data_IF_756517790782
#
_entry.id   IF_756517790782
#
_cell.length_a   1.000
_cell.length_b   1.000
_cell.length_c   1.000
_cell.angle_alpha   90.00
_cell.angle_beta   90.00
_cell.angle_gamma   90.00
#
_symmetry.space_group_name_H-M   'P 1'
#
loop_
_entity.id
_entity.type
_entity.pdbx_description
1 polymer ?
#
# COMPACT_ATOMS: atom_id res chain seq x y z
N UNK A 1 -0.54 24.73 -26.68
CA UNK A 1 -1.94 25.47 -26.45
C UNK A 1 -2.66 25.20 -27.36
N UNK A 2 -4.22 25.21 -26.94
CA UNK A 2 -5.49 25.03 -28.76
C UNK A 2 -6.27 26.51 -28.38
N UNK A 3 -6.30 27.01 -29.20
CA UNK A 3 -7.43 28.20 -29.82
C UNK A 3 -8.25 27.80 -30.20
N UNK A 4 -9.88 28.21 -29.94
CA UNK A 4 -11.01 27.99 -30.37
C UNK A 4 -11.34 29.79 -30.75
N UNK A 5 -11.67 30.38 -31.74
CA UNK A 5 -12.51 30.93 -31.99
C UNK A 5 -14.22 31.10 -31.50
N UNK A 6 -14.39 32.12 -31.19
CA UNK A 6 -16.05 32.00 -30.77
C UNK A 6 -16.50 32.90 -31.39
N UNK A 7 -17.86 33.02 -31.60
CA UNK A 7 -18.85 34.42 -32.12
C UNK A 7 -18.45 35.76 -31.49
N UNK A 8 -17.90 36.07 -30.02
CA UNK A 8 -17.71 37.62 -29.55
C UNK A 8 -16.55 37.11 -28.84
N UNK A 9 -15.95 35.48 -28.60
CA UNK A 9 -14.69 35.50 -27.46
C UNK A 9 -13.80 34.47 -27.84
N UNK A 10 -12.36 34.48 -27.60
CA UNK A 10 -11.46 33.67 -27.81
C UNK A 10 -11.48 32.53 -26.54
N UNK A 11 -11.73 31.28 -26.86
CA UNK A 11 -11.66 30.14 -25.91
C UNK A 11 -9.73 29.75 -25.72
N UNK A 12 -9.18 29.41 -24.74
CA UNK A 12 -7.38 29.31 -24.78
C UNK A 12 -7.70 28.29 -23.71
N UNK A 13 -7.50 26.85 -24.40
CA UNK A 13 -6.88 25.78 -23.24
C UNK A 13 -5.48 25.87 -23.13
N UNK A 14 -4.96 25.84 -21.91
CA UNK A 14 -3.57 26.31 -22.10
C UNK A 14 -2.72 25.18 -20.72
N UNK A 15 -1.46 24.41 -20.58
CA UNK A 15 -1.09 23.96 -19.86
C UNK A 15 -0.86 24.38 -18.85
N UNK A 16 -0.52 23.77 -17.25
CA UNK A 16 -0.05 25.07 -16.47
C UNK A 16 1.29 25.58 -16.76
N UNK A 17 2.42 25.28 -17.93
CA UNK A 17 3.61 25.91 -18.35
C UNK A 17 3.22 27.08 -19.21
N UNK A 18 2.17 26.90 -19.83
CA UNK A 18 1.77 27.95 -21.01
C UNK A 18 0.85 29.43 -19.79
N UNK A 19 0.35 28.48 -19.07
CA UNK A 19 -1.10 29.40 -18.26
C UNK A 19 0.32 30.58 -17.25
N UNK A 20 1.36 29.92 -16.66
CA UNK A 20 2.35 30.56 -15.73
C UNK A 20 3.02 31.85 -17.00
N UNK A 21 3.59 30.96 -17.86
CA UNK A 21 4.15 32.07 -18.79
C UNK A 21 3.46 32.86 -19.64
N UNK A 22 2.46 32.94 -19.52
CA UNK A 22 1.29 33.96 -19.90
C UNK A 22 0.53 34.95 -18.64
N UNK A 23 0.77 34.35 -17.25
CA UNK A 23 1.23 35.40 -16.08
C UNK A 23 2.40 36.56 -16.22
N UNK A 24 3.28 35.88 -16.53
CA UNK A 24 4.49 36.29 -16.33
C UNK A 24 4.89 37.53 -17.54
N UNK A 25 4.17 37.17 -18.73
CA UNK A 25 3.95 37.89 -19.88
C UNK A 25 3.05 39.13 -19.18
N UNK A 26 1.81 38.89 -19.06
CA UNK A 26 1.14 39.62 -18.70
C UNK A 26 1.35 40.51 -17.93
N UNK A 27 2.07 40.22 -16.64
CA UNK A 27 3.07 40.93 -15.41
C UNK A 27 3.66 41.55 -15.90
N UNK A 28 4.86 41.51 -16.66
CA UNK A 28 6.08 42.51 -17.35
C UNK A 28 5.84 43.31 -18.21
N UNK A 29 4.51 42.90 -19.07
CA UNK A 29 3.86 43.86 -19.98
C UNK A 29 3.42 44.98 -19.39
N UNK A 30 2.44 44.60 -18.28
CA UNK A 30 2.18 45.66 -17.08
C UNK A 30 3.09 46.69 -16.78
N UNK A 31 4.13 46.24 -15.97
CA UNK A 31 5.07 46.95 -15.89
C UNK A 31 6.18 47.56 -16.47
N UNK A 32 6.11 47.45 -17.88
CA UNK A 32 6.72 48.30 -18.83
C UNK A 32 5.75 48.88 -19.61
N UNK A 33 4.61 48.92 -19.63
CA UNK A 33 3.73 50.17 -19.63
C UNK A 33 3.05 51.08 -19.14
N UNK A 34 3.54 50.88 -17.48
CA UNK A 34 3.55 51.42 -16.06
C UNK A 34 2.05 52.49 -16.27
N UNK A 35 1.70 53.69 -16.49
CA UNK A 35 0.65 54.16 -16.52
C UNK A 35 -0.02 53.92 -18.22
N UNK A 36 0.36 53.67 -18.80
CA UNK A 36 -0.34 53.19 -20.02
C UNK A 36 -1.25 51.72 -20.04
N UNK A 37 -1.13 51.25 -18.90
CA UNK A 37 -1.99 49.89 -19.02
C UNK A 37 -3.11 49.73 -18.67
N UNK A 38 -3.64 49.19 -19.52
CA UNK A 38 -5.22 48.77 -19.41
C UNK A 38 -5.92 48.78 -18.13
N UNK A 39 -7.25 49.57 -18.38
CA UNK A 39 -7.79 48.89 -16.68
C UNK A 39 -8.04 47.39 -16.36
N UNK A 40 -8.38 46.62 -17.18
CA UNK A 40 -8.47 45.23 -16.86
C UNK A 40 -7.73 44.84 -16.72
N UNK A 41 -6.03 45.11 -16.57
CA UNK A 41 -4.62 44.05 -16.84
C UNK A 41 -4.71 43.48 -14.84
N UNK A 42 -5.08 43.99 -14.23
CA UNK A 42 -4.86 43.70 -12.85
C UNK A 42 -6.50 42.36 -12.73
N UNK A 43 -7.32 42.89 -13.00
CA UNK A 43 -8.29 41.14 -12.86
C UNK A 43 -8.10 40.40 -13.84
N UNK A 44 -7.41 40.51 -14.98
CA UNK A 44 -6.66 39.65 -15.76
C UNK A 44 -5.65 38.86 -14.93
N UNK A 45 -4.44 39.07 -14.42
CA UNK A 45 -3.74 38.90 -14.07
C UNK A 45 -3.92 38.15 -12.47
N UNK A 46 -4.47 38.55 -11.69
CA UNK A 46 -5.84 37.92 -10.92
C UNK A 46 -6.27 36.68 -10.99
N UNK A 47 -7.43 36.67 -12.16
CA UNK A 47 -7.62 35.74 -12.67
C UNK A 47 -6.76 34.76 -13.36
N UNK A 48 -5.49 34.89 -13.55
CA UNK A 48 -5.08 34.07 -14.15
C UNK A 48 -4.00 33.10 -12.93
N UNK A 49 -3.80 33.86 -11.74
CA UNK A 49 -3.47 33.39 -10.69
C UNK A 49 -4.01 32.45 -10.14
N UNK A 50 -5.40 32.78 -9.48
CA UNK A 50 -6.19 32.04 -9.21
C UNK A 50 -6.58 30.65 -10.32
N UNK A 51 -6.32 30.54 -11.11
CA UNK A 51 -6.77 29.72 -12.60
C UNK A 51 -5.03 28.56 -12.24
N UNK A 52 -4.34 29.49 -12.24
CA UNK A 52 -3.41 28.03 -11.95
C UNK A 52 -2.67 28.06 -10.97
N UNK A 53 -3.36 28.44 -9.97
CA UNK A 53 -3.34 27.91 -8.20
C UNK A 53 -4.25 26.57 -8.41
N UNK A 54 -5.62 26.62 -8.89
CA UNK A 54 -6.46 25.44 -8.86
C UNK A 54 -6.11 24.57 -9.67
N UNK A 55 -5.33 24.88 -10.80
CA UNK A 55 -5.01 23.88 -11.67
C UNK A 55 -3.34 22.56 -11.40
N UNK A 56 -2.26 23.67 -10.26
CA UNK A 56 -1.59 23.29 -9.83
C UNK A 56 -1.90 22.00 -8.54
N UNK A 57 -3.03 22.68 -7.74
CA UNK A 57 -3.76 21.78 -6.87
C UNK A 57 -4.32 20.55 -7.32
N UNK A 58 -4.96 20.79 -7.83
CA UNK A 58 -5.83 19.51 -9.16
C UNK A 58 -4.91 18.35 -9.98
N UNK A 59 -3.68 19.19 -10.31
CA UNK A 59 -2.32 18.39 -10.52
C UNK A 59 -1.75 17.48 -9.63
N UNK A 60 -1.69 18.11 -8.43
CA UNK A 60 -0.96 17.47 -6.96
C UNK A 60 -1.98 16.61 -6.60
N UNK A 61 -3.12 16.59 -6.07
CA UNK A 61 -3.99 15.66 -5.95
C UNK A 61 -4.50 14.69 -6.88
N UNK A 62 -4.10 14.80 -7.94
CA UNK A 62 -4.11 14.15 -9.40
C UNK A 62 -2.74 12.67 -9.03
N UNK A 63 -1.42 13.21 -8.56
CA UNK A 63 -0.36 12.68 -8.57
C UNK A 63 -0.79 11.76 -7.15
N UNK A 64 -1.39 12.79 -5.85
CA UNK A 64 -0.89 11.95 -4.47
C UNK A 64 -2.32 10.67 -4.51
N UNK A 65 -3.07 10.79 -5.23
CA UNK A 65 -4.11 9.63 -5.66
C UNK A 65 -3.47 8.90 -6.57
N UNK A 66 -2.63 9.18 -7.56
CA UNK A 66 -1.98 7.69 -8.53
C UNK A 66 -1.19 7.30 -7.66
N UNK A 67 0.23 7.48 -6.65
CA UNK A 67 0.69 7.72 -5.64
C UNK A 67 0.13 6.37 -4.51
N UNK A 68 -0.91 6.56 -4.08
CA UNK A 68 -1.83 6.01 -3.06
C UNK A 68 -2.81 4.78 -3.92
N UNK A 69 -2.58 4.83 -4.93
CA UNK A 69 -2.77 3.69 -5.58
C UNK A 69 -2.24 2.85 -5.67
N UNK A 70 -0.70 3.19 -6.35
CA UNK A 70 0.27 2.40 -6.56
C UNK A 70 1.15 1.59 -5.37
N UNK A 71 0.63 2.49 -3.67
CA UNK A 71 1.04 2.50 -2.94
C UNK A 71 0.10 1.33 -1.74
N UNK A 72 -0.85 1.08 -2.76
CA UNK A 72 -1.76 -0.15 -1.89
C UNK A 72 -0.78 -0.77 -1.19
N UNK A 73 -0.99 -1.28 0.12
CA UNK A 73 0.27 -2.12 0.71
C UNK A 73 -0.32 -3.59 0.42
N UNK A 74 1.00 -3.76 -0.13
CA UNK A 74 0.77 -5.81 -1.01
C UNK A 74 0.90 -6.23 -0.01
N UNK A 75 -0.70 -6.58 0.57
CA UNK A 75 -0.87 -7.71 1.86
C UNK A 75 -0.10 -8.82 1.21
N UNK A 76 0.57 -9.80 2.04
CA UNK A 76 1.45 -10.44 1.59
C UNK A 76 -0.10 -11.90 1.07
N UNK A 77 -0.14 -12.84 -0.12
CA UNK A 77 -0.91 -13.60 0.33
C UNK A 77 -1.41 -14.39 1.21
N UNK A 78 -2.74 -14.14 1.45
CA UNK A 78 -3.10 -14.66 2.83
C UNK A 78 -3.86 -15.94 2.63
N UNK A 79 -4.42 -16.80 3.39
CA UNK A 79 -5.29 -17.79 3.31
C UNK A 79 -6.16 -18.18 4.93
N UNK A 80 -7.25 -17.57 4.43
CA UNK A 80 -8.08 -18.10 6.07
C UNK A 80 -9.14 -19.18 5.52
N UNK A 81 -9.11 -20.46 6.55
CA UNK A 81 -9.54 -21.27 6.35
C UNK A 81 -10.25 -21.89 7.68
N UNK A 82 -11.85 -22.75 7.40
CA UNK A 82 -11.82 -23.26 8.63
C UNK A 82 -11.89 -24.89 8.39
N UNK A 83 -10.97 -25.43 9.26
CA UNK A 83 -10.46 -26.97 9.50
C UNK A 83 -10.99 -27.32 11.03
N UNK A 84 -11.73 -28.88 10.90
CA UNK A 84 -12.19 -29.29 11.93
C UNK A 84 -12.87 -28.29 13.35
N UNK A 85 -13.47 -27.13 12.89
CA UNK A 85 -13.91 -26.36 13.72
C UNK A 85 -13.02 -25.14 14.38
N UNK A 86 -11.05 -25.49 13.44
CA UNK A 86 -10.54 -24.56 13.91
C UNK A 86 -10.38 -23.10 12.62
N UNK A 87 -10.29 -21.89 12.87
CA UNK A 87 -10.01 -20.92 11.95
C UNK A 87 -8.56 -20.68 11.75
N UNK A 88 -8.32 -20.90 10.69
CA UNK A 88 -6.63 -21.23 10.20
C UNK A 88 -6.18 -19.99 9.15
N UNK A 89 -5.45 -19.40 9.62
CA UNK A 89 -4.81 -18.50 8.84
C UNK A 89 -3.31 -18.46 8.31
N UNK A 90 -2.67 -19.06 7.09
CA UNK A 90 -1.83 -18.57 6.55
C UNK A 90 -1.41 -17.76 5.64
N UNK A 91 -0.08 -17.24 5.96
CA UNK A 91 0.35 -16.60 5.36
C UNK A 91 1.88 -17.18 4.72
N UNK A 92 1.87 -16.52 3.00
CA UNK A 92 3.40 -16.87 2.01
C UNK A 92 4.46 -16.03 2.63
N UNK A 93 5.28 -16.26 3.19
CA UNK A 93 6.94 -15.38 2.65
C UNK A 93 7.98 -16.14 3.55
N UNK A 94 8.86 -15.97 3.38
CA UNK A 94 10.10 -16.09 3.94
C UNK A 94 10.16 -16.17 5.68
N UNK A 95 10.01 -17.45 5.96
CA UNK A 95 10.13 -17.90 7.59
C UNK A 95 11.33 -18.80 8.24
N UNK A 96 12.08 -18.23 9.46
CA UNK A 96 12.88 -18.95 10.32
C UNK A 96 12.18 -19.30 11.71
N UNK A 97 12.70 -20.43 11.69
CA UNK A 97 12.03 -21.24 13.32
C UNK A 97 13.66 -20.25 14.10
N UNK A 98 12.97 -19.49 15.18
CA UNK A 98 13.29 -19.04 16.32
C UNK A 98 13.26 -19.79 17.77
N UNK A 99 12.87 -21.20 17.44
CA UNK A 99 12.07 -21.34 18.68
C UNK A 99 13.55 -22.18 19.00
N UNK A 100 13.84 -22.08 20.48
CA UNK A 100 14.76 -22.76 21.29
C UNK A 100 14.49 -24.67 21.96
N UNK A 101 13.09 -24.57 21.42
CA UNK A 101 13.26 -26.15 22.08
C UNK A 101 12.64 -27.02 20.85
N UNK A 102 13.80 -28.17 20.87
CA UNK A 102 14.08 -29.09 19.96
C UNK A 102 12.21 -28.97 19.15
N UNK A 103 11.47 -29.81 20.08
CA UNK A 103 10.06 -30.09 19.82
C UNK A 103 9.07 -29.09 19.57
N UNK A 104 9.53 -27.68 19.54
CA UNK A 104 8.55 -27.08 19.19
C UNK A 104 9.50 -25.73 18.23
N UNK A 105 7.88 -25.07 17.30
CA UNK A 105 8.65 -24.82 15.89
C UNK A 105 8.06 -23.26 16.58
N UNK A 106 8.93 -22.99 15.93
CA UNK A 106 8.56 -20.71 16.55
C UNK A 106 9.15 -20.29 15.04
N UNK A 107 7.77 -19.80 14.11
CA UNK A 107 8.24 -19.37 13.21
C UNK A 107 8.24 -17.56 13.54
N UNK A 108 9.06 -17.18 12.59
CA UNK A 108 9.10 -15.73 12.03
C UNK A 108 9.46 -15.52 10.79
N UNK A 109 8.77 -14.07 10.90
CA UNK A 109 9.96 -13.60 9.74
C UNK A 109 11.29 -13.37 9.51
N UNK A 110 11.81 -13.88 8.20
CA UNK A 110 13.09 -13.59 8.45
C UNK A 110 13.63 -12.44 8.12
N UNK A 111 14.83 -11.58 8.91
CA UNK A 111 15.11 -10.44 8.46
C UNK A 111 16.54 -10.73 8.74
N UNK A 112 17.36 -9.46 8.44
CA UNK A 112 19.07 -9.88 7.96
C UNK A 112 19.79 -9.75 9.80
N UNK A 113 18.90 -9.31 10.54
CA UNK A 113 18.90 -9.62 12.24
C UNK A 113 19.31 -10.54 12.73
N UNK A 114 18.36 -11.83 11.97
CA UNK A 114 17.60 -12.86 12.10
C UNK A 114 18.80 -14.07 11.98
N UNK A 115 18.89 -13.83 10.76
CA UNK A 115 19.81 -15.27 10.32
C UNK A 115 20.45 -15.67 10.87
N UNK A 116 21.42 -14.87 11.95
CA UNK A 116 22.71 -14.99 12.86
C UNK A 116 22.50 -16.29 13.71
N UNK A 117 21.47 -16.78 13.80
CA UNK A 117 21.40 -17.92 15.16
C UNK A 117 19.72 -18.98 15.24
N UNK A 118 20.19 -20.36 14.85
CA UNK A 118 19.45 -21.19 15.01
C UNK A 118 18.68 -21.55 13.49
N UNK A 119 18.28 -22.89 13.48
CA UNK A 119 19.14 -23.57 12.20
C UNK A 119 18.06 -24.06 10.47
N UNK A 120 16.90 -23.34 11.05
CA UNK A 120 16.17 -23.68 9.57
C UNK A 120 15.21 -22.87 8.90
N UNK A 121 15.70 -22.04 7.64
CA UNK A 121 14.84 -20.96 7.09
C UNK A 121 14.27 -22.24 5.83
N UNK A 122 12.35 -21.26 6.05
CA UNK A 122 12.18 -21.87 5.23
C UNK A 122 11.52 -20.47 4.38
N UNK A 123 12.15 -20.69 2.83
CA UNK A 123 11.88 -19.33 1.92
C UNK A 123 10.77 -19.68 1.13
N UNK A 124 9.88 -18.67 0.98
CA UNK A 124 8.51 -19.05 -0.15
C UNK A 124 7.59 -20.26 0.28
N UNK A 125 7.43 -20.16 1.60
CA UNK A 125 6.71 -20.97 2.54
C UNK A 125 5.50 -20.40 3.11
N UNK A 126 4.14 -20.98 2.92
CA UNK A 126 3.19 -20.62 3.72
C UNK A 126 3.68 -20.83 5.77
N UNK A 127 3.32 -19.90 6.50
CA UNK A 127 3.18 -20.11 7.90
C UNK A 127 1.72 -20.25 8.20
N UNK A 128 1.31 -21.27 9.06
CA UNK A 128 0.18 -21.47 9.42
C UNK A 128 0.07 -21.51 10.69
N UNK A 129 -1.40 -20.10 11.32
CA UNK A 129 -1.57 -20.51 12.53
C UNK A 129 -2.88 -21.09 13.03
N UNK A 130 -3.17 -21.74 13.70
CA UNK A 130 -4.33 -22.11 14.13
C UNK A 130 -4.65 -21.13 15.23
N UNK A 131 -5.87 -20.28 14.83
CA UNK A 131 -6.59 -19.13 15.75
C UNK A 131 -6.85 -19.79 17.10
N UNK A 132 -6.68 -18.97 18.17
CA UNK A 132 -7.32 -19.24 19.31
C UNK A 132 -8.81 -18.67 19.12
N UNK A 133 -9.84 -19.11 19.66
CA UNK A 133 -11.26 -18.60 19.61
C UNK A 133 -11.49 -17.47 20.68
N UNK A 134 -10.55 -18.01 22.00
CA UNK A 134 -10.44 -17.11 22.97
C UNK A 134 -9.84 -15.72 22.73
N UNK A 135 -10.53 -14.70 23.39
CA UNK A 135 -9.90 -13.49 23.58
C UNK A 135 -9.17 -13.00 24.41
N UNK A 136 -9.08 -13.93 25.69
CA UNK A 136 -8.12 -13.91 27.18
C UNK A 136 -6.93 -14.86 26.71
N UNK A 137 -6.85 -15.75 25.81
CA UNK A 137 -5.49 -16.16 25.78
C UNK A 137 -4.38 -16.55 24.56
N UNK A 138 -3.67 -16.87 24.30
CA UNK A 138 -3.00 -16.49 23.51
C UNK A 138 -3.59 -16.46 22.06
N UNK A 139 -2.75 -15.48 21.44
CA UNK A 139 -2.94 -15.16 19.72
C UNK A 139 -3.42 -16.32 19.17
N UNK A 140 -2.73 -17.36 18.98
CA UNK A 140 -2.37 -18.58 18.23
C UNK A 140 -2.43 -19.71 19.19
N UNK A 141 -2.94 -21.13 18.95
CA UNK A 141 -2.88 -22.47 19.69
C UNK A 141 -2.09 -22.94 19.41
N UNK A 142 -1.44 -23.36 18.08
CA UNK A 142 -0.35 -23.59 17.14
C UNK A 142 -0.25 -23.25 15.99
N UNK A 143 1.39 -23.59 15.51
CA UNK A 143 1.72 -22.78 14.50
C UNK A 143 2.61 -23.80 14.00
N UNK A 144 3.24 -23.82 12.32
CA UNK A 144 3.57 -24.58 11.34
C UNK A 144 4.07 -24.02 10.61
N UNK A 145 4.90 -24.54 9.75
CA UNK A 145 5.62 -23.67 8.39
C UNK A 145 5.75 -24.73 7.22
N UNK A 146 5.26 -24.97 6.21
CA UNK A 146 5.00 -25.82 4.76
C UNK A 146 6.49 -25.77 3.95
N UNK A 147 6.90 -26.69 4.03
CA UNK A 147 8.06 -26.75 3.01
C UNK A 147 7.88 -26.34 1.72
N UNK A 148 7.18 -25.95 1.28
CA UNK A 148 6.77 -25.11 -0.30
C UNK A 148 5.40 -23.84 -0.27
N UNK A 149 5.91 -23.20 -1.65
CA UNK A 149 4.38 -22.63 -1.57
C UNK A 149 3.15 -23.05 -2.17
N UNK A 150 2.96 -24.84 -2.23
CA UNK A 150 1.78 -24.87 -3.19
C UNK A 150 0.98 -25.19 -1.50
N UNK A 151 -0.27 -24.16 -2.08
CA UNK A 151 -1.21 -24.34 -1.75
C UNK A 151 -2.26 -25.63 -0.63
N UNK A 152 -1.89 -27.04 -1.28
CA UNK A 152 -2.22 -27.71 -0.97
C UNK A 152 -1.78 -28.63 -0.08
N UNK A 153 -0.16 -27.92 0.39
CA UNK A 153 0.13 -28.50 1.63
C UNK A 153 -0.65 -27.64 2.74
N UNK A 154 -0.87 -26.73 2.84
CA UNK A 154 -1.49 -25.86 3.88
C UNK A 154 -2.63 -26.79 4.82
N UNK A 155 -3.80 -27.31 3.83
CA UNK A 155 -4.89 -28.14 4.62
C UNK A 155 -4.23 -29.24 4.92
N UNK A 156 -3.02 -29.76 4.67
CA UNK A 156 -2.48 -30.88 5.30
C UNK A 156 -1.35 -30.97 6.47
N UNK A 157 -1.18 -29.42 6.64
CA UNK A 157 -0.18 -29.55 7.78
C UNK A 157 -1.33 -28.63 8.87
N UNK A 158 -2.45 -27.37 8.46
CA UNK A 158 -3.33 -27.56 9.26
C UNK A 158 -4.01 -28.45 10.01
N UNK A 159 -4.50 -29.52 9.04
CA UNK A 159 -4.99 -30.87 9.55
C UNK A 159 -4.33 -31.35 10.88
N UNK A 160 -2.80 -31.37 10.41
CA UNK A 160 -1.69 -32.38 11.29
C UNK A 160 -1.87 -31.27 12.72
N UNK A 161 -1.65 -30.16 12.50
CA UNK A 161 -1.15 -29.40 14.27
C UNK A 161 -2.71 -29.51 14.82
N UNK A 162 -4.07 -29.00 14.11
CA UNK A 162 -5.26 -29.36 15.16
C UNK A 162 -5.30 -30.78 15.78
N UNK A 163 -4.97 -31.82 15.12
CA UNK A 163 -5.02 -33.09 15.58
C UNK A 163 -3.61 -33.33 16.52
N UNK A 164 -2.85 -32.86 16.40
CA UNK A 164 -1.49 -32.82 17.33
C UNK A 164 -2.29 -32.22 18.52
N UNK A 165 -2.43 -30.99 18.87
CA UNK A 165 -3.07 -30.08 19.36
C UNK A 165 -4.36 -30.87 20.44
N UNK A 166 -5.35 -31.52 19.71
CA UNK A 166 -6.30 -31.98 20.33
C UNK A 166 -5.63 -33.37 21.08
N UNK A 167 -4.94 -34.06 20.53
CA UNK A 167 -4.60 -35.08 21.29
C UNK A 167 -3.22 -34.74 22.77
N UNK A 168 -2.70 -33.69 22.49
CA UNK A 168 -2.03 -33.35 24.17
C UNK A 168 -3.00 -32.69 24.64
N UNK A 169 -4.12 -31.84 24.47
CA UNK A 169 -5.41 -31.75 25.00
C UNK A 169 -6.21 -32.48 25.98
N UNK A 170 -5.86 -34.06 25.45
CA UNK A 170 -6.68 -35.33 25.96
C UNK A 170 -6.03 -35.92 27.03
N UNK A 171 -4.53 -35.70 27.06
CA UNK A 171 -3.14 -36.19 27.49
C UNK A 171 -3.02 -35.64 28.83
N UNK A 172 -3.54 -34.38 28.84
CA UNK A 172 -2.73 -33.43 30.52
C UNK A 172 -4.68 -33.13 31.14
#
# INVERSE_FOLDING_TARGET
MKVQAMASALRVTLTLREARALQQLATAGAEALNFMVPDQTDELTAMLDIGIHDLATKQAEARLRRKAKTERPQFRPMINADIDGFTICAELGDWIDISRVPDYYVWAEVTPEREGGQHEIRRNAWRILVLNPDRNGPLHLASGCTQTERKDEVGTLARKLVADMIGERIAA
#
